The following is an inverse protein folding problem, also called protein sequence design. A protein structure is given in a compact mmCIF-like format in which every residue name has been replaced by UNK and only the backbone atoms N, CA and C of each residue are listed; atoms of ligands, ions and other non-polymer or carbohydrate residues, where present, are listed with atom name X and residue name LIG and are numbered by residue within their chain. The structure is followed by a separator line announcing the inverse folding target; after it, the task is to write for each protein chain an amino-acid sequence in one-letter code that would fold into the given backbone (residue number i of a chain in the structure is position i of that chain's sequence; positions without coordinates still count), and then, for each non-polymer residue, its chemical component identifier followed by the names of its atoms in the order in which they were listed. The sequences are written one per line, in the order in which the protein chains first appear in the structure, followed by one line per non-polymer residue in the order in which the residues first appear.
data_IF_394276981972
#
_entry.id   IF_394276981972
#
_cell.length_a   1.000
_cell.length_b   1.000
_cell.length_c   1.000
_cell.angle_alpha   90.00
_cell.angle_beta   90.00
_cell.angle_gamma   90.00
#
_symmetry.space_group_name_H-M   'P 1'
#
loop_
_entity.id
_entity.type
_entity.pdbx_description
1 polymer ?
#
# COMPACT_ATOMS: atom_id res chain seq x y z
N UNK A 1 43.62 1.94 -45.68
CA UNK A 1 42.90 0.58 -45.55
C UNK A 1 41.79 1.26 -44.43
N UNK A 2 41.19 1.70 -43.85
CA UNK A 2 40.73 1.67 -42.69
C UNK A 2 39.91 0.38 -42.35
N UNK A 3 40.31 -0.25 -41.30
CA UNK A 3 39.34 -1.60 -41.03
C UNK A 3 38.10 -0.88 -40.64
N UNK A 4 36.99 -0.97 -40.79
CA UNK A 4 35.77 -0.61 -40.21
C UNK A 4 35.55 -2.14 -39.67
N UNK A 5 35.57 -2.03 -38.34
CA UNK A 5 35.04 -3.57 -37.64
C UNK A 5 33.75 -3.26 -37.09
N UNK A 6 33.25 -4.41 -38.40
CA UNK A 6 31.49 -4.84 -38.92
C UNK A 6 31.21 -5.94 -37.12
N UNK A 7 30.98 -5.15 -36.01
CA UNK A 7 30.08 -5.30 -35.03
C UNK A 7 29.39 -6.00 -35.44
N UNK A 8 28.92 -7.19 -35.40
CA UNK A 8 27.80 -8.24 -35.98
C UNK A 8 27.04 -8.29 -34.63
N UNK A 9 26.00 -7.60 -34.46
CA UNK A 9 25.07 -7.43 -33.34
C UNK A 9 24.25 -8.88 -33.31
N UNK A 10 25.44 -9.57 -32.44
CA UNK A 10 24.19 -10.81 -31.52
C UNK A 10 23.55 -9.96 -30.52
N UNK A 11 22.14 -10.21 -30.86
CA UNK A 11 21.72 -9.32 -29.48
C UNK A 11 22.13 -10.29 -28.09
N UNK A 12 21.99 -9.71 -27.15
CA UNK A 12 22.26 -10.18 -25.91
C UNK A 12 21.04 -9.36 -25.23
N UNK A 13 20.58 -10.11 -24.60
CA UNK A 13 19.37 -9.47 -23.44
C UNK A 13 19.40 -9.83 -22.19
N UNK A 14 18.76 -8.55 -21.51
CA UNK A 14 18.44 -8.77 -20.35
C UNK A 14 17.29 -8.23 -19.47
N UNK A 15 16.77 -9.39 -18.96
CA UNK A 15 15.04 -9.31 -18.62
C UNK A 15 14.82 -9.71 -17.03
N UNK A 16 13.67 -8.98 -16.45
CA UNK A 16 13.51 -9.26 -15.47
C UNK A 16 12.82 -10.85 -15.27
N UNK A 17 13.43 -11.55 -14.47
CA UNK A 17 12.94 -13.06 -14.20
C UNK A 17 11.74 -12.84 -13.69
N UNK A 18 11.17 -11.97 -12.54
CA UNK A 18 9.61 -11.90 -12.90
C UNK A 18 8.88 -10.75 -13.21
N UNK A 19 8.21 -10.19 -14.04
CA UNK A 19 7.93 -8.97 -14.22
C UNK A 19 6.24 -8.72 -13.30
N UNK A 20 6.28 -9.55 -12.16
CA UNK A 20 4.80 -9.52 -11.39
C UNK A 20 5.01 -8.87 -9.81
N UNK A 21 6.67 -9.67 -9.81
CA UNK A 21 7.22 -9.12 -8.09
C UNK A 21 9.11 -9.49 -8.51
N UNK A 22 9.43 -8.72 -9.23
CA UNK A 22 10.69 -8.48 -9.17
C UNK A 22 11.08 -8.64 -7.65
N UNK A 23 12.48 -9.37 -7.64
CA UNK A 23 13.23 -9.78 -6.79
C UNK A 23 14.32 -9.11 -6.51
N UNK A 24 14.50 -7.61 -5.67
CA UNK A 24 15.18 -6.27 -5.61
C UNK A 24 15.83 -6.44 -4.28
N UNK A 25 16.71 -6.49 -3.08
CA UNK A 25 17.16 -6.57 -2.22
C UNK A 25 19.09 -5.66 -2.00
N UNK A 26 18.70 -5.00 -1.02
CA UNK A 26 20.13 -4.65 -0.62
C UNK A 26 21.11 -5.53 0.47
N UNK A 27 21.95 -6.12 0.30
CA UNK A 27 23.09 -6.94 0.58
C UNK A 27 21.89 -8.39 1.14
N UNK A 28 21.65 -9.16 2.25
CA UNK A 28 20.37 -9.71 2.92
C UNK A 28 19.64 -9.11 4.13
N UNK A 29 19.42 -7.98 4.25
CA UNK A 29 19.42 -7.21 5.36
C UNK A 29 17.92 -6.45 4.82
N UNK A 30 17.82 -6.07 3.37
CA UNK A 30 16.29 -5.33 3.60
C UNK A 30 16.14 -5.91 1.59
N UNK A 31 14.66 -6.28 1.57
CA UNK A 31 14.14 -6.37 0.34
C UNK A 31 13.63 -4.64 -0.41
N UNK A 32 14.23 -4.30 -1.12
CA UNK A 32 13.91 -2.99 -1.33
C UNK A 32 12.68 -2.64 -2.47
N UNK A 33 11.64 -2.09 -1.97
CA UNK A 33 10.54 -1.44 -2.14
C UNK A 33 10.46 -1.58 -3.47
N UNK A 34 9.56 -1.99 -4.86
CA UNK A 34 9.31 -1.71 -6.22
C UNK A 34 8.31 -1.42 -6.73
N UNK A 35 8.05 -1.19 -7.65
CA UNK A 35 6.90 -0.90 -8.51
C UNK A 35 7.27 -0.75 -10.05
N UNK A 36 6.69 -1.58 -10.82
CA UNK A 36 6.68 -1.66 -12.28
C UNK A 36 5.97 -0.23 -12.90
N UNK A 37 6.57 0.04 -13.49
CA UNK A 37 5.75 1.12 -14.84
C UNK A 37 5.34 0.46 -15.90
N UNK A 38 6.22 -0.71 -15.94
CA UNK A 38 6.19 -1.72 -17.57
C UNK A 38 6.91 -2.77 -17.29
N UNK A 39 7.71 -3.61 -17.91
CA UNK A 39 8.63 -4.35 -18.23
C UNK A 39 10.36 -4.40 -18.04
N UNK A 40 10.47 -2.82 -18.38
CA UNK A 40 11.39 -2.30 -17.71
C UNK A 40 12.60 -1.95 -19.18
N UNK A 41 11.27 -2.41 -20.51
CA UNK A 41 12.27 -2.37 -21.97
C UNK A 41 12.40 -0.65 -22.33
N UNK A 42 11.79 -0.38 -21.62
CA UNK A 42 11.75 1.82 -22.24
C UNK A 42 12.58 2.54 -21.04
N UNK A 43 12.87 3.30 -21.18
CA UNK A 43 13.02 4.61 -20.04
C UNK A 43 11.66 5.42 -19.37
N UNK A 44 10.56 5.22 -20.40
CA UNK A 44 9.22 5.60 -19.74
C UNK A 44 8.53 4.59 -19.04
N UNK A 45 8.77 3.29 -18.99
CA UNK A 45 8.33 2.09 -17.93
C UNK A 45 9.29 1.58 -17.31
N UNK A 46 10.38 2.20 -16.95
CA UNK A 46 11.54 1.57 -16.26
C UNK A 46 11.23 0.65 -14.50
N UNK A 47 11.52 0.15 -13.99
CA UNK A 47 12.05 -0.65 -13.01
C UNK A 47 11.85 0.47 -11.86
N UNK A 48 11.05 0.55 -11.19
CA UNK A 48 10.93 1.36 -10.42
C UNK A 48 11.77 0.81 -8.69
N UNK A 49 13.37 1.22 -8.01
CA UNK A 49 13.27 0.89 -6.89
C UNK A 49 13.29 2.38 -5.73
N UNK A 50 13.03 1.85 -4.74
CA UNK A 50 13.18 3.06 -3.41
C UNK A 50 14.13 2.30 -2.67
N UNK A 51 14.94 3.17 -2.61
CA UNK A 51 16.40 2.44 -2.12
C UNK A 51 16.77 3.67 -0.56
N UNK A 52 16.13 2.60 0.88
CA UNK A 52 16.54 4.27 1.77
C UNK A 52 17.94 4.32 2.15
N UNK A 53 18.31 5.29 2.59
CA UNK A 53 20.06 5.04 2.58
C UNK A 53 20.04 6.11 4.20
N UNK A 54 21.29 5.78 5.11
CA UNK A 54 21.54 6.53 6.49
C UNK A 54 22.25 7.71 5.57
N UNK A 55 21.99 8.78 6.96
CA UNK A 55 23.42 9.71 6.97
C UNK A 55 23.83 9.43 8.20
N UNK A 56 24.37 10.72 8.65
CA UNK A 56 25.06 10.82 9.77
C UNK A 56 24.20 10.80 11.16
N UNK A 57 24.10 9.69 12.16
CA UNK A 57 23.03 9.96 13.09
C UNK A 57 22.27 8.61 13.12
N UNK A 58 21.41 8.86 14.27
CA UNK A 58 20.62 7.97 14.76
C UNK A 58 18.43 8.03 14.21
N UNK A 59 18.72 9.07 13.99
CA UNK A 59 17.14 9.73 13.67
C UNK A 59 16.53 8.99 12.10
N UNK A 60 17.46 8.50 11.24
CA UNK A 60 16.53 7.68 9.55
C UNK A 60 15.62 6.38 10.63
N UNK A 61 17.55 5.51 11.57
CA UNK A 61 17.22 4.48 11.86
C UNK A 61 15.47 4.08 13.05
N UNK A 62 15.47 5.28 13.82
CA UNK A 62 14.60 5.77 14.87
C UNK A 62 13.16 6.12 13.85
N UNK A 63 13.61 6.13 12.73
CA UNK A 63 12.02 6.52 12.17
C UNK A 63 12.13 5.72 10.43
N UNK A 64 12.90 4.38 10.54
CA UNK A 64 13.14 3.15 9.64
C UNK A 64 12.35 2.13 9.91
N UNK A 65 11.75 0.90 8.77
CA UNK A 65 11.07 -0.11 9.02
C UNK A 65 12.22 -1.41 9.70
N UNK A 66 13.28 -0.89 9.50
CA UNK A 66 14.56 -1.77 9.60
C UNK A 66 14.89 -1.33 11.63
N UNK A 67 14.74 -2.14 12.14
CA UNK A 67 14.94 -2.30 13.21
C UNK A 67 16.80 -2.15 13.55
N UNK A 68 17.61 -2.44 12.26
CA UNK A 68 18.59 -2.22 12.90
C UNK A 68 19.62 -1.17 11.74
N UNK A 69 20.60 -0.82 11.42
CA UNK A 69 21.30 0.39 10.93
C UNK A 69 20.65 -0.09 9.65
N UNK A 70 20.53 1.37 8.97
CA UNK A 70 20.48 1.31 7.71
C UNK A 70 21.54 1.53 7.06
N UNK A 71 22.12 1.10 5.58
CA UNK A 71 23.16 0.98 4.92
C UNK A 71 23.39 2.77 4.21
N UNK A 72 24.99 2.83 4.35
CA UNK A 72 25.84 4.14 4.42
C UNK A 72 25.57 4.42 2.75
N UNK A 73 25.22 5.66 2.18
CA UNK A 73 26.15 6.17 0.81
C UNK A 73 27.35 5.66 0.72
N UNK A 74 28.55 5.35 1.18
CA UNK A 74 30.06 4.68 0.89
C UNK A 74 30.02 3.03 1.55
N UNK A 75 28.62 2.37 1.82
CA UNK A 75 28.44 0.99 2.08
C UNK A 75 28.85 -0.17 0.80
N UNK A 76 29.33 -0.97 0.98
CA UNK A 76 29.85 -2.19 0.47
C UNK A 76 28.65 -2.88 0.04
N UNK A 77 27.86 -3.07 0.91
CA UNK A 77 26.31 -3.74 0.51
C UNK A 77 26.08 -3.61 -0.82
N UNK A 78 25.48 -4.49 -1.38
CA UNK A 78 25.31 -4.57 -2.82
C UNK A 78 23.64 -4.06 -3.11
N UNK A 79 23.05 -3.76 -4.19
CA UNK A 79 21.78 -3.44 -4.69
C UNK A 79 21.61 -4.76 -5.41
N UNK A 80 21.12 -5.72 -5.01
CA UNK A 80 20.79 -6.84 -6.04
C UNK A 80 19.36 -7.01 -6.78
N UNK A 81 19.84 -7.31 -8.30
CA UNK A 81 18.39 -7.73 -8.67
C UNK A 81 18.35 -9.10 -9.42
N UNK A 82 17.39 -9.57 -9.47
CA UNK A 82 17.22 -11.09 -10.20
C UNK A 82 17.06 -10.86 -11.75
N UNK A 83 17.62 -11.29 -12.20
CA UNK A 83 17.17 -11.08 -14.12
C UNK A 83 17.41 -12.09 -14.76
N UNK A 84 17.07 -12.07 -15.82
CA UNK A 84 17.66 -13.21 -16.93
C UNK A 84 18.18 -13.09 -17.74
N UNK A 85 19.16 -13.68 -18.28
CA UNK A 85 20.18 -13.05 -19.47
C UNK A 85 20.23 -14.30 -20.31
N UNK A 86 20.07 -13.46 -21.97
CA UNK A 86 20.96 -14.30 -22.88
C UNK A 86 22.10 -13.78 -23.34
N UNK A 87 23.37 -14.68 -23.09
CA UNK A 87 24.20 -14.11 -23.75
C UNK A 87 24.83 -15.00 -25.30
N UNK A 88 24.75 -13.95 -26.51
CA UNK A 88 25.04 -14.63 -27.63
C UNK A 88 26.34 -14.07 -28.40
N UNK A 89 27.03 -13.97 -27.44
CA UNK A 89 28.33 -13.89 -27.44
C UNK A 89 28.90 -15.22 -27.13
N UNK A 90 29.84 -15.54 -28.61
CA UNK A 90 30.27 -16.70 -28.66
C UNK A 90 31.89 -16.89 -28.30
N UNK A 91 32.39 -16.13 -27.61
CA UNK A 91 33.76 -15.92 -27.22
C UNK A 91 33.75 -14.99 -25.90
N UNK A 92 32.97 -14.24 -25.52
CA UNK A 92 32.90 -13.63 -24.08
C UNK A 92 32.25 -14.07 -23.36
N UNK A 93 32.43 -14.11 -21.97
CA UNK A 93 31.56 -14.02 -20.95
C UNK A 93 31.25 -12.71 -20.69
N UNK A 94 29.88 -12.47 -20.68
CA UNK A 94 29.20 -11.37 -20.09
C UNK A 94 29.02 -10.56 -18.89
N UNK A 95 28.86 -9.59 -18.69
CA UNK A 95 28.53 -9.29 -17.03
C UNK A 95 27.88 -8.09 -17.56
N UNK A 96 26.57 -8.53 -16.37
CA UNK A 96 25.52 -7.44 -16.29
C UNK A 96 26.20 -6.22 -15.40
N UNK A 97 25.33 -5.03 -15.90
CA UNK A 97 26.71 -3.32 -15.87
C UNK A 97 25.98 -2.62 -15.84
N UNK A 98 25.64 -1.90 -14.81
CA UNK A 98 24.85 -0.85 -14.48
C UNK A 98 25.49 0.92 -14.98
N UNK A 99 24.64 1.46 -16.00
CA UNK A 99 24.86 2.90 -16.34
C UNK A 99 23.91 3.43 -15.64
N UNK A 100 24.24 4.50 -15.69
CA UNK A 100 23.19 5.72 -15.45
C UNK A 100 23.19 6.75 -16.34
N UNK A 101 22.08 7.77 -16.17
CA UNK A 101 22.16 8.61 -17.86
C UNK A 101 22.81 9.94 -17.24
N UNK A 102 23.72 10.49 -18.10
CA UNK A 102 24.35 11.65 -18.27
C UNK A 102 23.12 12.63 -18.38
N UNK A 103 22.92 13.64 -17.17
CA UNK A 103 22.33 15.04 -17.46
C UNK A 103 22.61 15.69 -18.42
N UNK A 104 23.98 15.84 -18.67
CA UNK A 104 24.69 17.02 -19.35
C UNK A 104 24.51 16.24 -21.00
N UNK A 105 24.37 15.31 -21.12
CA UNK A 105 24.35 14.62 -22.57
C UNK A 105 22.92 13.52 -22.77
N UNK A 106 23.36 12.97 -24.11
CA UNK A 106 22.65 11.58 -24.16
C UNK A 106 23.25 10.21 -23.89
N UNK A 107 24.26 10.08 -23.49
CA UNK A 107 25.42 9.13 -22.95
C UNK A 107 24.65 8.76 -21.81
N UNK A 108 25.11 7.37 -21.59
CA UNK A 108 24.71 7.01 -19.72
C UNK A 108 26.28 6.37 -19.86
N UNK A 109 26.44 6.95 -18.89
CA UNK A 109 27.60 6.72 -17.72
C UNK A 109 28.10 5.45 -16.80
N UNK A 110 29.60 4.90 -17.03
CA UNK A 110 29.17 3.92 -16.39
C UNK A 110 29.60 3.95 -14.90
N UNK A 111 28.95 2.80 -13.88
CA UNK A 111 28.46 3.09 -12.27
C UNK A 111 29.09 1.99 -12.11
N UNK A 112 29.21 0.41 -12.34
CA UNK A 112 29.35 -1.07 -11.86
C UNK A 112 29.04 -1.91 -12.64
N UNK A 113 30.13 -2.96 -12.37
CA UNK A 113 29.70 -4.27 -12.85
C UNK A 113 29.24 -5.37 -12.08
N UNK A 114 28.51 -6.14 -12.50
CA UNK A 114 28.28 -7.70 -11.69
C UNK A 114 29.65 -8.50 -11.31
N UNK A 115 29.43 -9.13 -10.30
CA UNK A 115 30.87 -10.00 -10.52
C UNK A 115 30.04 -11.44 -11.12
N UNK A 116 28.96 -11.69 -11.23
CA UNK A 116 28.14 -13.03 -11.86
C UNK A 116 27.97 -12.54 -13.23
N UNK A 117 28.43 -13.24 -14.17
CA UNK A 117 27.97 -13.18 -15.65
C UNK A 117 27.91 -13.95 -16.13
N UNK A 118 26.95 -14.31 -17.22
CA UNK A 118 26.38 -15.34 -18.18
C UNK A 118 27.16 -15.85 -19.22
N UNK A 119 27.31 -17.03 -19.79
CA UNK A 119 28.38 -18.10 -20.34
C UNK A 119 28.10 -17.40 -21.97
N UNK A 120 29.01 -17.68 -22.54
CA UNK A 120 29.05 -17.74 -23.79
C UNK A 120 28.01 -18.67 -24.84
N UNK A 121 27.09 -17.81 -25.28
CA UNK A 121 26.06 -18.52 -26.08
C UNK A 121 25.00 -19.88 -25.40
N UNK A 122 24.66 -18.71 -24.12
CA UNK A 122 23.84 -19.33 -22.74
C UNK A 122 22.50 -18.62 -22.37
N UNK A 123 21.40 -18.86 -22.37
CA UNK A 123 20.30 -18.05 -21.34
C UNK A 123 20.76 -19.05 -19.49
N UNK A 124 20.99 -17.96 -19.11
CA UNK A 124 21.42 -18.04 -17.48
C UNK A 124 19.98 -17.05 -16.88
N UNK A 125 19.45 -18.16 -16.21
CA UNK A 125 17.86 -17.77 -15.52
C UNK A 125 18.39 -17.46 -13.90
N UNK A 126 17.64 -16.62 -13.31
CA UNK A 126 17.85 -16.33 -11.97
C UNK A 126 19.20 -15.58 -11.40
N UNK A 127 19.72 -14.79 -12.52
CA UNK A 127 21.34 -14.40 -12.20
C UNK A 127 21.29 -13.24 -11.12
N UNK A 128 21.87 -12.75 -10.48
CA UNK A 128 21.92 -11.85 -9.26
C UNK A 128 23.25 -11.09 -10.09
N UNK A 129 21.97 -9.78 -10.44
CA UNK A 129 22.95 -8.66 -10.60
C UNK A 129 23.33 -7.56 -9.44
N UNK A 130 24.44 -7.35 -9.17
CA UNK A 130 25.13 -7.08 -8.10
C UNK A 130 25.72 -6.30 -8.22
N UNK A 131 25.58 -4.41 -7.27
CA UNK A 131 26.16 -3.62 -7.17
C UNK A 131 26.33 -2.80 -6.55
N UNK A 132 27.58 -2.33 -6.11
CA UNK A 132 27.64 -1.55 -4.42
C UNK A 132 27.22 -0.20 -4.16
N UNK A 133 26.87 0.22 -3.30
CA UNK A 133 25.85 0.82 -3.17
C UNK A 133 27.55 1.93 -3.34
N UNK A 134 28.04 1.99 -2.50
CA UNK A 134 29.45 2.67 -2.62
C UNK A 134 29.94 3.30 -4.45
N UNK A 135 29.71 2.01 -4.99
CA UNK A 135 29.82 2.27 -6.48
C UNK A 135 28.66 3.35 -7.01
N UNK A 136 27.09 2.75 -6.44
CA UNK A 136 26.13 4.14 -7.21
C UNK A 136 26.41 5.07 -6.66
N UNK A 137 26.99 5.69 -5.44
CA UNK A 137 26.32 6.93 -4.40
C UNK A 137 27.67 7.65 -5.21
N UNK A 138 29.05 7.09 -5.65
CA UNK A 138 30.33 7.42 -6.33
C UNK A 138 30.16 7.95 -7.59
N UNK A 139 28.91 7.72 -8.13
CA UNK A 139 28.75 8.51 -9.92
C UNK A 139 28.58 10.11 -9.72
N UNK A 140 28.76 10.59 -10.67
CA UNK A 140 28.88 11.80 -10.92
C UNK A 140 27.15 12.56 -10.96
N UNK A 141 26.75 11.46 -11.69
CA UNK A 141 25.07 11.92 -11.53
C UNK A 141 24.22 11.28 -10.51
N UNK A 142 24.60 10.60 -9.44
CA UNK A 142 24.27 10.42 -8.26
C UNK A 142 24.80 10.90 -7.13
N UNK A 143 24.11 12.16 -6.26
CA UNK A 143 24.65 12.72 -5.47
C UNK A 143 23.62 12.46 -4.34
N UNK A 144 24.05 10.96 -3.88
CA UNK A 144 23.51 10.00 -2.56
C UNK A 144 23.72 11.55 -1.09
N UNK A 145 23.96 12.25 -1.30
CA UNK A 145 24.51 13.23 -0.10
C UNK A 145 23.52 14.44 -0.11
N UNK A 146 22.64 14.90 -1.21
CA UNK A 146 21.49 15.36 -1.07
C UNK A 146 20.29 14.58 -1.22
N UNK A 147 20.44 13.02 -1.43
CA UNK A 147 19.29 12.38 -0.91
C UNK A 147 18.95 11.91 0.40
N UNK A 148 19.86 13.03 1.58
CA UNK A 148 19.67 12.74 2.70
C UNK A 148 18.40 13.53 3.07
N UNK A 149 18.14 14.61 2.56
CA UNK A 149 17.47 16.22 2.82
C UNK A 149 16.22 15.83 1.47
N UNK A 150 16.50 15.38 0.24
CA UNK A 150 15.07 15.35 -0.62
C UNK A 150 15.34 13.94 -1.34
N UNK A 151 14.18 13.16 -1.85
CA UNK A 151 14.28 12.14 -2.55
C UNK A 151 14.88 12.40 -3.91
N UNK A 152 15.72 11.56 -4.31
CA UNK A 152 16.65 11.92 -5.47
C UNK A 152 16.10 10.76 -6.81
N UNK A 153 15.89 10.94 -8.07
CA UNK A 153 15.53 9.82 -9.09
C UNK A 153 16.62 10.15 -10.15
N UNK A 154 17.15 8.54 -10.65
CA UNK A 154 17.96 8.76 -11.68
C UNK A 154 17.88 7.87 -12.21
N UNK A 155 17.73 7.59 -13.87
CA UNK A 155 17.64 6.79 -14.92
C UNK A 155 18.89 6.15 -15.07
N UNK A 156 18.94 4.57 -14.69
CA UNK A 156 19.56 3.90 -15.16
C UNK A 156 19.72 2.78 -15.84
N UNK A 157 20.37 2.32 -16.92
CA UNK A 157 20.54 0.90 -17.67
C UNK A 157 21.19 -0.15 -17.42
N UNK A 158 20.90 -1.18 -17.33
CA UNK A 158 21.27 -2.43 -17.13
C UNK A 158 21.61 -3.10 -18.77
N UNK A 159 23.05 -3.42 -18.59
CA UNK A 159 23.38 -4.54 -20.02
C UNK A 159 24.30 -5.22 -19.68
N UNK A 160 24.62 -6.14 -20.82
CA UNK A 160 25.99 -6.47 -20.58
C UNK A 160 26.98 -6.68 -21.22
N UNK A 161 28.22 -6.73 -20.65
CA UNK A 161 29.62 -6.48 -21.42
C UNK A 161 30.47 -7.25 -20.33
N UNK A 162 31.55 -7.33 -21.28
CA UNK A 162 32.62 -8.09 -21.48
C UNK A 162 34.14 -7.76 -21.13
N UNK A 163 34.15 -6.05 -20.92
CA UNK A 163 35.86 -5.53 -21.02
C UNK A 163 35.65 -4.70 -20.11
N UNK A 164 36.90 -4.60 -19.27
CA UNK A 164 37.66 -3.24 -18.46
C UNK A 164 37.71 -2.40 -18.53
N UNK A 165 36.63 -1.38 -19.51
CA UNK A 165 37.24 -0.55 -20.21
C UNK A 165 35.66 0.22 -20.54
N UNK A 166 35.05 0.64 -18.46
CA UNK A 166 34.31 1.36 -18.15
C UNK A 166 33.77 2.95 -18.79
N UNK A 167 33.52 2.52 -20.21
CA UNK A 167 33.27 3.91 -20.69
C UNK A 167 31.94 4.43 -21.22
N UNK A 168 31.16 5.43 -20.84
CA UNK A 168 30.28 5.64 -21.32
C UNK A 168 29.45 4.85 -22.60
N UNK A 169 28.16 4.85 -23.16
CA UNK A 169 27.68 4.31 -24.04
C UNK A 169 26.50 5.44 -24.15
N UNK A 170 26.10 5.61 -25.56
CA UNK A 170 24.80 6.21 -26.23
C UNK A 170 23.85 5.42 -25.54
N UNK A 171 22.63 6.81 -25.97
CA UNK A 171 21.46 6.56 -25.32
C UNK A 171 21.11 4.92 -26.12
N UNK A 172 20.55 3.92 -25.02
CA UNK A 172 19.70 2.96 -25.67
C UNK A 172 18.40 3.64 -25.96
N UNK A 173 17.86 4.52 -27.16
CA UNK A 173 16.86 4.69 -27.35
C UNK A 173 15.24 4.13 -27.16
N UNK A 174 15.82 2.45 -27.01
CA UNK A 174 14.89 1.65 -27.30
C UNK A 174 15.35 0.21 -26.76
N UNK A 175 15.46 -0.33 -25.66
CA UNK A 175 16.25 -1.38 -24.42
C UNK A 175 15.84 -2.65 -24.98
N UNK A 176 16.11 -2.98 -26.27
CA UNK A 176 16.00 -4.70 -26.73
C UNK A 176 16.71 -5.24 -25.87
N UNK A 177 18.11 -4.92 -25.57
CA UNK A 177 19.05 -6.02 -25.44
C UNK A 177 19.20 -5.48 -23.71
N UNK A 178 18.53 -4.66 -22.98
CA UNK A 178 19.14 -4.46 -21.65
C UNK A 178 17.67 -3.72 -20.87
N UNK A 179 18.07 -3.75 -19.43
CA UNK A 179 16.93 -3.13 -18.77
C UNK A 179 17.11 -1.86 -18.03
N UNK A 180 15.88 -1.11 -18.17
CA UNK A 180 15.58 0.30 -17.76
C UNK A 180 15.40 0.03 -16.16
N UNK A 181 16.24 0.75 -15.53
CA UNK A 181 15.69 1.25 -14.02
C UNK A 181 15.72 2.25 -13.15
N UNK A 182 14.88 2.92 -12.57
CA UNK A 182 14.70 4.14 -12.02
C UNK A 182 15.57 3.71 -10.78
N UNK A 183 16.53 4.63 -10.35
CA UNK A 183 16.76 4.24 -8.63
C UNK A 183 16.23 5.72 -8.00
N UNK A 184 14.99 5.58 -7.25
CA UNK A 184 14.98 6.64 -6.29
C UNK A 184 15.46 6.23 -4.60
N UNK A 185 15.94 7.30 -4.73
CA UNK A 185 17.21 6.99 -3.47
C UNK A 185 17.06 8.33 -2.37
N UNK A 186 17.02 7.81 -0.77
CA UNK A 186 16.26 8.77 -0.33
C UNK A 186 16.85 8.36 1.43
N UNK A 187 17.38 9.35 1.88
CA UNK A 187 17.82 9.12 3.62
C UNK A 187 16.59 10.28 4.23
N UNK A 188 15.83 11.62 3.34
CA UNK A 188 14.84 11.93 3.78
C UNK A 188 14.12 11.30 4.87
N UNK A 189 13.74 11.89 6.34
CA UNK A 189 13.05 11.60 7.37
C UNK A 189 12.05 12.47 7.27
N UNK A 190 10.72 11.98 7.48
CA UNK A 190 9.76 13.14 7.90
C UNK A 190 10.06 14.03 9.40
N UNK A 191 10.03 15.17 9.31
CA UNK A 191 10.09 16.27 10.03
C UNK A 191 9.03 15.76 11.07
N UNK A 192 9.58 16.56 12.65
CA UNK A 192 8.29 16.56 13.55
C UNK A 192 7.07 17.27 13.22
N UNK A 193 7.10 17.96 12.05
CA UNK A 193 5.92 18.67 11.90
C UNK A 193 4.88 18.33 11.14
N UNK A 194 4.96 16.79 10.99
CA UNK A 194 4.23 15.91 10.17
C UNK A 194 3.37 15.03 11.41
N UNK A 195 2.37 15.63 11.93
CA UNK A 195 1.74 15.05 13.20
C UNK A 195 0.32 14.20 12.47
N UNK A 196 0.52 13.11 12.95
CA UNK A 196 -0.58 12.28 12.78
C UNK A 196 -1.24 12.44 14.31
N UNK A 197 -2.76 11.93 14.02
CA UNK A 197 -3.91 12.09 14.78
C UNK A 197 -4.94 10.96 14.47
N UNK A 198 -4.83 10.25 15.77
CA UNK A 198 -5.90 9.34 16.11
C UNK A 198 -7.39 9.77 16.47
N UNK A 199 -8.54 10.33 15.95
CA UNK A 199 -9.57 11.12 16.12
C UNK A 199 -10.99 10.48 17.25
N UNK A 200 -10.29 9.09 16.63
CA UNK A 200 -11.74 8.39 17.24
C UNK A 200 -11.63 7.03 17.12
N UNK A 201 -11.80 5.92 18.18
CA UNK A 201 -11.56 4.59 18.27
C UNK A 201 -12.92 3.76 18.60
N UNK A 202 -13.63 3.42 17.09
CA UNK A 202 -14.87 2.40 17.11
C UNK A 202 -14.83 1.09 17.47
N UNK A 203 -15.38 0.43 18.18
CA UNK A 203 -14.77 -0.61 18.97
C UNK A 203 -15.63 -1.81 18.11
N UNK A 204 -15.41 -2.64 17.49
CA UNK A 204 -15.83 -3.92 16.82
C UNK A 204 -15.38 -5.27 17.77
N UNK A 205 -16.41 -6.63 17.26
CA UNK A 205 -15.91 -7.35 17.45
C UNK A 205 -14.32 -8.19 16.59
N UNK A 206 -13.24 -8.21 17.41
CA UNK A 206 -12.29 -8.70 16.97
C UNK A 206 -11.19 -7.60 16.15
N UNK A 207 -12.25 -6.44 16.43
CA UNK A 207 -11.72 -5.42 15.67
C UNK A 207 -12.10 -3.89 16.23
N UNK A 208 -10.66 -2.96 15.79
CA UNK A 208 -10.98 -1.73 16.36
C UNK A 208 -10.85 -0.70 14.43
N UNK A 209 -11.98 -0.07 14.25
CA UNK A 209 -11.95 0.64 14.22
C UNK A 209 -11.23 2.60 13.50
N UNK A 210 -10.35 3.03 13.06
CA UNK A 210 -9.87 4.01 13.77
C UNK A 210 -9.46 5.59 12.31
N UNK A 211 -10.16 6.51 13.15
CA UNK A 211 -10.38 7.80 12.67
C UNK A 211 -9.15 8.30 12.89
N UNK A 212 -8.70 8.76 11.67
CA UNK A 212 -7.60 9.35 12.01
C UNK A 212 -7.35 10.69 11.01
N UNK A 213 -6.58 11.61 11.42
CA UNK A 213 -5.95 13.14 10.73
C UNK A 213 -4.36 12.87 10.38
N UNK A 214 -4.14 13.17 9.37
CA UNK A 214 -2.50 13.61 8.75
C UNK A 214 -2.41 15.43 8.76
N UNK A 215 -1.41 15.86 9.39
CA UNK A 215 -1.25 17.93 9.08
C UNK A 215 -1.09 17.32 7.46
N UNK A 216 -0.18 16.84 7.12
CA UNK A 216 0.15 17.13 5.36
C UNK A 216 0.59 15.61 5.03
N UNK A 217 -0.05 15.87 3.79
CA UNK A 217 -0.14 14.77 2.86
C UNK A 217 1.53 14.34 1.98
N UNK A 218 2.13 13.33 2.51
CA UNK A 218 2.80 13.06 2.17
C UNK A 218 2.90 12.51 0.36
N UNK A 219 3.83 13.28 -0.11
CA UNK A 219 4.39 12.26 -1.95
C UNK A 219 4.88 11.33 -1.84
N UNK A 220 5.52 10.59 -1.21
CA UNK A 220 5.98 9.53 -1.33
C UNK A 220 5.36 8.46 -0.46
N UNK A 221 3.60 8.77 -0.09
CA UNK A 221 3.28 8.03 1.05
C UNK A 221 2.67 6.12 -0.22
N UNK A 222 3.04 5.60 1.02
CA UNK A 222 2.58 3.92 0.74
C UNK A 222 1.71 3.31 1.13
N UNK A 223 1.65 3.09 2.76
CA UNK A 223 0.80 2.73 3.08
C UNK A 223 0.50 3.24 4.67
N UNK A 224 -0.33 2.66 5.40
CA UNK A 224 -0.44 2.90 7.05
C UNK A 224 -0.27 1.62 8.01
N UNK A 225 0.85 1.68 8.53
CA UNK A 225 0.96 0.45 10.20
C UNK A 225 0.15 1.40 11.04
N UNK A 226 -0.01 -0.09 11.55
CA UNK A 226 -0.87 0.25 12.98
C UNK A 226 0.00 -0.77 14.02
N UNK A 227 -0.10 0.20 15.35
CA UNK A 227 1.04 -0.43 16.48
C UNK A 227 0.16 -0.66 17.56
N UNK A 228 0.29 -1.58 18.33
CA UNK A 228 0.03 -1.99 20.17
C UNK A 228 1.60 -1.59 20.44
N UNK A 229 1.17 -0.54 21.52
CA UNK A 229 2.62 0.09 22.45
C UNK A 229 2.92 0.41 23.47
N UNK A 230 3.58 -0.25 24.26
CA UNK A 230 3.60 -0.35 25.82
C UNK A 230 3.81 0.90 26.48
N UNK A 231 4.36 2.07 25.46
CA UNK A 231 4.88 3.23 26.02
C UNK A 231 5.03 4.02 25.36
N UNK A 232 4.31 5.22 25.30
CA UNK A 232 4.11 6.18 23.87
C UNK A 232 5.58 6.53 23.35
N UNK A 233 6.07 6.44 22.54
CA UNK A 233 7.34 7.74 22.16
C UNK A 233 6.70 8.55 20.72
N UNK A 234 7.01 9.37 20.28
CA UNK A 234 6.70 10.08 19.18
C UNK A 234 7.77 9.77 17.96
N UNK A 235 8.55 8.72 17.84
CA UNK A 235 9.78 7.89 17.51
C UNK A 235 9.25 6.30 17.00
N UNK A 236 9.45 6.41 15.88
CA UNK A 236 8.98 4.66 15.56
C UNK A 236 9.85 3.30 16.37
N UNK A 237 10.93 3.85 15.93
CA UNK A 237 12.30 2.83 16.44
C UNK A 237 13.05 3.00 17.97
N UNK A 238 12.07 3.78 18.80
CA UNK A 238 12.55 4.08 19.83
C UNK A 238 11.11 3.47 20.75
N UNK A 239 10.32 2.98 20.02
CA UNK A 239 8.76 3.37 20.90
C UNK A 239 8.77 2.28 20.88
N UNK A 240 8.58 0.74 21.90
CA UNK A 240 8.61 -0.02 22.54
C UNK A 240 7.07 -0.48 21.80
N UNK A 241 7.58 -0.72 20.43
CA UNK A 241 6.45 -1.71 19.98
C UNK A 241 6.42 -3.19 20.40
N UNK A 242 4.90 -3.37 21.02
CA UNK A 242 5.38 -4.86 21.11
C UNK A 242 4.70 -5.41 19.99
N UNK A 243 3.48 -5.10 19.35
CA UNK A 243 3.09 -5.92 18.01
C UNK A 243 2.87 -4.92 17.38
N UNK A 244 2.95 -5.16 15.77
CA UNK A 244 2.28 -4.53 14.49
C UNK A 244 0.80 -5.68 13.82
N UNK A 245 -0.24 -4.77 14.38
CA UNK A 245 -1.37 -5.38 14.33
C UNK A 245 -2.46 -5.41 12.89
N UNK A 246 -1.86 -4.20 12.71
CA UNK A 246 -2.13 -4.38 10.33
C UNK A 246 -1.35 -3.33 9.62
N UNK A 247 -0.99 -4.22 8.39
CA UNK A 247 -0.71 -2.87 7.43
C UNK A 247 -1.82 -2.74 6.34
N UNK A 248 -2.17 -1.27 5.95
CA UNK A 248 -3.42 -0.96 5.59
C UNK A 248 -2.81 -0.39 3.81
N UNK A 249 -2.90 -1.34 3.19
CA UNK A 249 -1.90 -1.22 1.40
C UNK A 249 -2.97 -0.12 0.51
N UNK A 250 -4.62 -0.20 0.91
CA UNK A 250 -5.61 0.12 0.27
C UNK A 250 -6.35 1.61 0.81
N UNK A 251 -5.30 2.30 1.62
CA UNK A 251 -5.43 3.42 1.80
C UNK A 251 -5.00 4.77 0.86
N UNK A 252 -5.75 5.50 0.31
CA UNK A 252 -5.39 6.32 -0.81
C UNK A 252 -4.83 7.81 0.34
N UNK A 253 -3.58 8.42 -0.36
CA UNK A 253 -3.24 9.10 -0.46
C UNK A 253 -4.03 10.88 0.48
N UNK A 254 -4.28 10.35 1.76
CA UNK A 254 -5.60 11.52 2.36
C UNK A 254 -5.27 12.05 3.68
N UNK A 255 -5.84 13.66 3.62
CA UNK A 255 -5.16 14.04 5.04
C UNK A 255 -6.14 13.57 6.11
N UNK A 256 -7.22 13.05 6.14
CA UNK A 256 -8.28 12.41 7.08
C UNK A 256 -8.46 10.82 6.18
N UNK A 257 -9.21 9.82 7.26
CA UNK A 257 -9.59 8.72 6.76
C UNK A 257 -9.96 7.63 8.00
N UNK A 258 -10.51 6.86 7.32
CA UNK A 258 -10.44 5.66 8.46
C UNK A 258 -9.75 4.04 7.98
N UNK A 259 -9.17 3.39 9.13
CA UNK A 259 -9.16 2.25 8.54
C UNK A 259 -8.92 0.96 10.10
N UNK A 260 -9.19 -0.29 9.28
CA UNK A 260 -9.59 -1.37 10.54
C UNK A 260 -8.52 -2.18 10.73
N UNK A 261 -8.38 -2.20 12.41
CA UNK A 261 -7.23 -3.21 12.62
C UNK A 261 -8.38 -4.34 12.95
N UNK A 262 -7.62 -5.78 12.33
CA UNK A 262 -8.52 -6.89 12.68
C UNK A 262 -7.95 -7.92 13.13
N UNK A 263 -8.36 -9.19 13.41
CA UNK A 263 -7.72 -10.22 13.99
C UNK A 263 -7.84 -10.02 15.68
N UNK A 264 -8.47 -9.21 16.31
CA UNK A 264 -7.71 -8.81 17.74
C UNK A 264 -8.37 -9.69 18.75
N UNK A 265 -7.62 -9.82 19.94
CA UNK A 265 -7.93 -10.15 20.76
C UNK A 265 -9.14 -10.20 21.58
N UNK A 266 -10.20 -10.19 21.61
CA UNK A 266 -11.41 -9.73 22.55
C UNK A 266 -11.42 -9.66 23.86
N UNK A 267 -11.33 -8.63 24.82
CA UNK A 267 -11.12 -8.54 26.48
C UNK A 267 -9.99 -7.86 26.12
N UNK A 268 -8.88 -7.87 25.50
CA UNK A 268 -7.73 -7.18 25.71
C UNK A 268 -7.30 -5.84 25.41
N UNK A 269 -6.82 -5.37 26.39
CA UNK A 269 -6.58 -3.48 25.99
C UNK A 269 -5.43 -3.70 25.19
N UNK A 270 -5.55 -2.60 23.80
CA UNK A 270 -4.39 -2.22 22.90
C UNK A 270 -4.37 -1.10 23.39
N UNK A 271 -3.06 -0.62 23.24
CA UNK A 271 -2.62 0.65 23.18
C UNK A 271 -2.33 1.39 21.68
N UNK A 272 -3.18 1.68 20.74
CA UNK A 272 -3.29 1.83 19.29
C UNK A 272 -1.88 3.10 19.14
N UNK A 273 -1.48 3.21 18.51
CA UNK A 273 -1.10 4.29 17.69
C UNK A 273 -0.70 3.49 16.34
N UNK A 274 -0.54 4.97 15.37
CA UNK A 274 -0.40 5.17 14.14
C UNK A 274 0.42 5.72 13.34
N UNK A 275 1.04 5.34 12.31
CA UNK A 275 2.20 6.00 11.41
C UNK A 275 2.13 5.61 9.64
N UNK A 276 2.62 6.73 9.49
CA UNK A 276 2.03 6.30 7.71
C UNK A 276 3.74 6.37 7.38
N UNK A 277 4.08 4.97 6.39
CA UNK A 277 5.05 4.85 6.00
C UNK A 277 5.07 5.10 4.33
N UNK A 278 6.20 5.63 3.97
CA UNK A 278 7.02 5.69 2.77
C UNK A 278 7.29 4.77 1.79
N UNK A 279 7.49 4.98 0.25
CA UNK A 279 8.17 4.51 -0.35
C UNK A 279 9.56 4.01 0.20
N UNK A 280 10.12 4.24 0.78
CA UNK A 280 11.12 4.41 1.21
C UNK A 280 11.44 3.15 2.46
N UNK A 281 10.68 3.31 3.20
CA UNK A 281 10.09 2.50 4.82
C UNK A 281 10.05 3.56 5.70
N UNK A 282 10.13 4.67 5.41
CA UNK A 282 10.60 5.67 6.32
C UNK A 282 9.31 5.37 7.02
N UNK A 283 8.99 5.84 8.60
CA UNK A 283 7.72 6.67 9.22
C UNK A 283 7.88 7.70 9.53
N UNK A 284 6.53 8.42 9.63
CA UNK A 284 6.07 9.68 10.01
C UNK A 284 5.89 9.63 11.69
N UNK A 285 6.02 10.26 12.42
CA UNK A 285 6.09 10.58 13.78
C UNK A 285 4.71 9.55 14.24
N UNK A 286 4.86 8.79 15.20
CA UNK A 286 3.46 8.15 16.00
C UNK A 286 2.61 9.19 16.31
N UNK A 287 1.42 8.90 16.09
CA UNK A 287 0.33 9.03 16.32
C UNK A 287 0.22 9.52 18.05
N UNK A 288 -0.32 10.10 18.97
CA UNK A 288 -0.72 9.90 19.89
C UNK A 288 -1.58 8.50 20.26
N UNK A 289 -0.78 7.93 21.22
CA UNK A 289 -1.89 6.49 21.79
C UNK A 289 -3.53 7.09 22.12
N UNK A 290 -4.26 6.07 21.61
CA UNK A 290 -5.40 5.94 22.10
C UNK A 290 -5.75 4.56 22.57
N UNK A 291 -6.32 4.35 23.64
CA UNK A 291 -6.83 2.65 24.28
C UNK A 291 -7.75 2.78 24.09
N UNK A 292 -8.26 0.96 23.37
CA UNK A 292 -9.60 0.42 23.19
C UNK A 292 -9.26 -0.86 23.59
N UNK A 293 -10.41 -1.56 23.82
CA UNK A 293 -10.52 -3.20 24.14
C UNK A 293 -11.71 -3.41 22.85
N UNK A 294 -11.42 -4.66 22.19
CA UNK A 294 -12.26 -4.61 21.67
C UNK A 294 -13.19 -5.98 22.18
N UNK A 295 -14.72 -5.68 21.42
CA UNK A 295 -15.40 -6.69 22.18
C UNK A 295 -16.20 -7.70 21.58
N UNK A 296 -16.44 -9.01 22.81
CA UNK A 296 -16.95 -9.77 22.29
C UNK A 296 -17.85 -9.60 21.07
N UNK A 297 -18.12 -10.15 20.68
CA UNK A 297 -19.77 -10.56 19.61
C UNK A 297 -20.56 -10.68 20.41
N UNK A 298 -21.35 -11.29 21.59
CA UNK A 298 -21.91 -11.46 22.92
C UNK A 298 -22.10 -10.53 23.06
N UNK A 299 -20.81 -9.30 23.39
CA UNK A 299 -21.24 -8.26 24.36
C UNK A 299 -21.49 -6.72 23.59
N UNK A 300 -20.88 -6.98 22.49
CA UNK A 300 -21.45 -6.12 21.52
C UNK A 300 -23.20 -6.04 21.11
N UNK A 301 -23.71 -7.46 20.60
CA UNK A 301 -24.67 -7.62 20.53
C UNK A 301 -25.75 -7.37 21.96
N UNK A 302 -25.16 -7.45 22.71
CA UNK A 302 -26.09 -7.46 23.88
C UNK A 302 -26.00 -6.21 24.27
N UNK A 303 -25.06 -5.31 23.86
CA UNK A 303 -25.22 -3.37 24.07
C UNK A 303 -26.06 -3.07 23.27
N UNK A 304 -25.99 -3.93 22.12
CA UNK A 304 -27.16 -3.57 20.51
C UNK A 304 -27.98 -3.29 20.66
N UNK A 305 -28.40 -4.79 21.43
CA UNK A 305 -30.26 -5.39 21.04
C UNK A 305 -30.93 -5.24 19.54
N UNK A 306 -29.85 -5.36 18.42
CA UNK A 306 -30.81 -5.32 17.23
C UNK A 306 -29.60 -6.37 16.60
N UNK A 307 -29.75 -7.64 16.94
CA UNK A 307 -29.13 -9.08 16.61
C UNK A 307 -28.64 -9.23 15.41
N UNK A 308 -29.69 -9.02 14.71
CA UNK A 308 -29.19 -9.60 12.96
C UNK A 308 -29.10 -8.36 12.30
N UNK A 309 -28.86 -7.02 12.47
CA UNK A 309 -28.16 -5.83 11.99
C UNK A 309 -27.39 -5.66 12.82
N UNK A 310 -27.21 -5.89 13.70
CA UNK A 310 -25.41 -6.04 14.59
C UNK A 310 -24.77 -6.57 14.08
N UNK A 311 -24.98 -8.14 13.87
CA UNK A 311 -24.30 -9.25 13.35
C UNK A 311 -23.83 -9.46 11.94
N UNK A 312 -24.81 -8.44 11.31
CA UNK A 312 -24.40 -7.93 9.95
C UNK A 312 -23.51 -6.69 9.26
N UNK A 313 -23.43 -5.86 10.31
CA UNK A 313 -22.23 -4.35 10.11
C UNK A 313 -21.26 -5.20 11.46
N UNK A 314 -21.18 -5.47 12.32
CA UNK A 314 -20.16 -5.70 13.08
C UNK A 314 -19.54 -4.40 13.70
N UNK A 315 -20.14 -3.41 13.59
CA UNK A 315 -20.20 -2.04 14.44
C UNK A 315 -21.11 -1.45 14.33
N UNK A 316 -20.91 -0.07 15.37
CA UNK A 316 -21.55 0.77 15.53
C UNK A 316 -22.28 1.38 14.11
N UNK A 317 -23.46 1.50 13.86
CA UNK A 317 -23.91 1.70 12.59
C UNK A 317 -25.23 2.74 12.69
N UNK A 318 -25.48 4.24 11.65
CA UNK A 318 -26.36 4.86 11.93
C UNK A 318 -28.02 4.24 11.61
N UNK A 319 -28.23 3.03 10.75
CA UNK A 319 -28.73 2.69 10.59
C UNK A 319 -29.39 1.88 11.50
N UNK A 320 -28.31 1.39 12.56
CA UNK A 320 -28.94 0.24 13.57
C UNK A 320 -29.52 0.96 14.61
N UNK A 321 -28.70 2.70 15.19
CA UNK A 321 -29.65 3.60 15.73
C UNK A 321 -30.86 3.73 15.42
N UNK A 322 -31.18 4.04 13.92
CA UNK A 322 -32.48 4.36 13.37
C UNK A 322 -33.41 2.61 13.78
N UNK A 323 -32.93 1.50 13.76
CA UNK A 323 -33.72 0.05 13.85
C UNK A 323 -34.17 0.36 15.12
N UNK A 324 -33.01 0.86 16.03
CA UNK A 324 -33.16 1.16 17.54
C UNK A 324 -34.40 1.86 18.07
N UNK A 325 -34.09 2.96 17.30
CA UNK A 325 -35.09 3.97 17.82
C UNK A 325 -37.32 3.58 17.03
N UNK A 326 -36.92 2.86 15.89
CA UNK A 326 -38.07 2.33 15.44
C UNK A 326 -38.94 1.31 16.25
N UNK A 327 -37.82 0.43 17.27
CA UNK A 327 -38.27 -0.63 17.67
C UNK A 327 -38.82 -0.08 19.34
N UNK A 328 -38.41 1.28 19.72
CA UNK A 328 -38.05 1.77 20.77
C UNK A 328 -39.45 2.74 21.24
N UNK A 329 -39.62 3.46 20.07
CA UNK A 329 -40.59 4.65 19.55
C UNK A 329 -41.82 4.09 18.94
N UNK A 330 -41.79 3.05 18.90
CA UNK A 330 -43.02 2.18 17.56
C UNK A 330 -43.19 1.24 17.79
N UNK A 331 -42.45 -0.05 17.77
CA UNK A 331 -43.00 -1.52 18.19
C UNK A 331 -43.19 -2.12 19.39
N UNK A 332 -42.77 -0.76 20.87
CA UNK A 332 -42.75 -1.68 22.03
C UNK A 332 -43.96 -0.58 22.57
N UNK A 333 -44.43 0.33 21.59
CA UNK A 333 -46.06 0.52 22.20
C UNK A 333 -47.21 0.10 21.99
N UNK A 334 -47.03 -1.05 21.20
CA UNK A 334 -47.98 -1.84 20.95
C UNK A 334 -48.40 -3.11 21.15
N UNK A 335 -48.96 -3.93 21.54
CA UNK A 335 -48.74 -5.24 22.18
C UNK A 335 -48.60 -6.15 20.60
N UNK A 336 -49.10 -6.00 19.64
CA UNK A 336 -47.99 -6.77 18.42
C UNK A 336 -46.93 -6.78 18.39
N UNK A 337 -46.55 -5.46 18.44
CA UNK A 337 -45.27 -5.16 18.17
C UNK A 337 -44.17 -5.61 19.48
N UNK A 338 -44.68 -5.38 20.57
CA UNK A 338 -43.70 -5.90 21.82
C UNK A 338 -43.32 -7.87 21.76
N UNK A 339 -44.80 -8.50 20.91
CA UNK A 339 -44.83 -9.75 20.37
C UNK A 339 -43.98 -9.84 19.84
N UNK A 340 -43.83 -9.13 18.57
CA UNK A 340 -42.88 -9.25 17.73
C UNK A 340 -41.59 -9.15 17.99
N UNK A 341 -40.87 -8.43 19.09
CA UNK A 341 -39.83 -7.76 19.16
C UNK A 341 -39.60 -8.87 20.27
N UNK A 342 -40.19 -9.86 21.32
CA UNK A 342 -40.23 -10.75 21.93
C UNK A 342 -39.72 -11.96 21.63
N UNK A 343 -40.12 -12.16 20.12
CA UNK A 343 -39.69 -13.67 19.21
C UNK A 343 -38.42 -13.02 18.96
N UNK A 344 -38.21 -11.87 18.66
CA UNK A 344 -36.93 -11.76 17.51
C UNK A 344 -36.16 -11.50 19.00
N UNK A 345 -36.06 -11.32 19.96
CA UNK A 345 -34.93 -11.40 21.29
C UNK A 345 -35.13 -13.07 22.00
N UNK A 346 -35.85 -13.99 21.30
CA UNK A 346 -35.67 -15.07 21.68
C UNK A 346 -35.50 -16.17 20.70
N UNK A 347 -35.26 -15.19 19.71
CA UNK A 347 -34.62 -16.02 18.11
C UNK A 347 -33.40 -15.73 17.87
N UNK A 348 -33.51 -14.44 17.21
CA UNK A 348 -32.46 -14.08 16.61
C UNK A 348 -30.72 -14.40 17.57
N UNK A 349 -30.74 -14.26 18.98
CA UNK A 349 -29.31 -14.78 19.31
C UNK A 349 -28.94 -16.05 18.68
N UNK A 350 -29.66 -17.07 18.47
CA UNK A 350 -29.23 -17.98 18.21
C UNK A 350 -28.43 -18.18 16.58
N UNK A 351 -29.03 -17.39 15.69
CA UNK A 351 -28.32 -17.38 14.37
C UNK A 351 -27.45 -16.35 14.20
N UNK A 352 -27.30 -15.80 15.43
CA UNK A 352 -26.12 -14.76 15.05
C UNK A 352 -24.74 -15.38 14.78
N UNK A 353 -24.05 -16.55 15.63
CA UNK A 353 -23.24 -17.56 14.98
C UNK A 353 -23.31 -17.43 13.74
N UNK A 354 -24.51 -17.99 13.35
CA UNK A 354 -24.26 -18.45 11.94
C UNK A 354 -24.27 -17.37 10.51
N UNK A 355 -24.57 -16.66 11.04
CA UNK A 355 -24.62 -15.04 10.42
C UNK A 355 -23.05 -14.68 10.38
N UNK A 356 -22.52 -14.29 11.52
CA UNK A 356 -20.86 -14.10 11.51
C UNK A 356 -19.85 -14.79 10.67
N UNK A 357 -20.27 -16.54 10.79
CA UNK A 357 -19.23 -17.36 10.04
C UNK A 357 -19.44 -17.23 8.47
N UNK A 358 -20.53 -16.27 7.95
CA UNK A 358 -20.52 -16.06 6.48
C UNK A 358 -20.79 -15.03 6.33
N UNK A 359 -19.68 -14.29 5.36
CA UNK A 359 -19.73 -12.99 4.85
C UNK A 359 -21.02 -12.98 3.60
N UNK A 360 -21.45 -13.27 3.40
CA UNK A 360 -22.58 -13.26 1.93
C UNK A 360 -23.60 -12.92 2.75
N UNK A 361 -23.87 -13.60 4.05
CA UNK A 361 -25.65 -13.64 4.92
C UNK A 361 -25.13 -12.36 5.58
N UNK A 362 -24.39 -11.73 5.98
CA UNK A 362 -23.84 -10.41 6.58
C UNK A 362 -23.83 -9.26 5.42
N UNK A 363 -23.23 -9.48 4.01
CA UNK A 363 -23.98 -8.88 3.25
C UNK A 363 -25.51 -8.49 2.56
N UNK A 364 -26.11 -9.71 3.03
CA UNK A 364 -27.71 -9.59 2.92
C UNK A 364 -28.21 -8.58 3.73
N UNK A 365 -27.98 -9.12 5.02
CA UNK A 365 -28.25 -8.13 6.38
C UNK A 365 -28.32 -6.72 5.96
N UNK A 366 -27.40 -6.35 5.56
CA UNK A 366 -26.97 -5.14 5.51
C UNK A 366 -27.52 -4.71 4.33
N UNK A 367 -27.68 -5.22 2.50
CA UNK A 367 -28.42 -4.91 2.18
C UNK A 367 -29.72 -4.51 2.24
N UNK A 368 -30.79 -5.78 3.02
CA UNK A 368 -31.75 -5.70 3.55
C UNK A 368 -31.91 -4.55 4.86
N UNK A 369 -31.40 -4.01 5.62
CA UNK A 369 -31.12 -3.01 6.34
C UNK A 369 -31.42 -1.58 5.66
N UNK A 370 -30.54 -1.48 4.96
CA UNK A 370 -30.31 -0.40 4.23
C UNK A 370 -31.77 0.23 2.92
N UNK A 371 -32.02 -1.43 2.42
CA UNK A 371 -33.20 -0.81 1.69
C UNK A 371 -34.72 -0.59 2.77
N UNK A 372 -34.51 -1.07 3.39
CA UNK A 372 -35.63 -0.74 4.89
C UNK A 372 -35.68 0.52 5.29
N UNK A 373 -34.32 1.01 5.67
CA UNK A 373 -34.04 2.31 6.01
C UNK A 373 -34.74 3.14 5.04
N UNK A 374 -33.70 3.13 3.64
CA UNK A 374 -34.71 3.68 2.64
C UNK A 374 -35.90 3.91 2.61
N UNK A 375 -36.63 2.87 2.04
CA UNK A 375 -37.81 2.58 2.43
C UNK A 375 -38.85 3.93 3.17
N UNK A 376 -38.33 3.50 4.22
CA UNK A 376 -39.41 4.30 5.40
C UNK A 376 -39.22 5.54 5.41
N UNK A 377 -37.85 6.16 4.93
CA UNK A 377 -37.20 7.14 5.28
C UNK A 377 -37.76 7.88 4.08
N UNK A 378 -37.30 7.40 2.66
CA UNK A 378 -38.01 8.17 1.39
C UNK A 378 -39.37 7.64 1.01
N UNK A 379 -39.67 6.63 1.61
CA UNK A 379 -41.22 6.07 0.99
C UNK A 379 -42.57 7.02 0.79
N UNK A 380 -42.94 7.79 1.52
CA UNK A 380 -43.52 8.78 1.18
C UNK A 380 -43.65 9.64 0.60
N UNK A 381 -42.24 10.23 0.05
CA UNK A 381 -41.56 10.98 -0.95
C UNK A 381 -41.87 10.15 -2.65
N UNK A 382 -41.40 8.51 -2.28
CA UNK A 382 -41.72 7.76 -3.24
C UNK A 382 -43.24 7.26 -3.57
N UNK A 383 -44.00 7.51 -2.68
CA UNK A 383 -45.15 7.32 -2.92
C UNK A 383 -46.32 8.23 -3.82
N UNK A 384 -45.38 9.50 -3.16
CA UNK A 384 -46.12 11.06 -3.45
C UNK A 384 -45.50 10.70 -4.82
N UNK A 385 -44.95 10.74 -5.75
CA UNK A 385 -44.04 10.76 -6.78
C UNK A 385 -44.83 10.35 -7.70
N UNK A 386 -44.83 8.58 -7.18
CA UNK A 386 -45.77 7.60 -7.74
C UNK A 386 -47.59 8.32 -8.23
N UNK A 387 -47.90 9.05 -7.36
CA UNK A 387 -49.17 9.55 -7.04
C UNK A 387 -49.45 10.79 -8.24
N UNK A 388 -48.29 11.26 -7.92
CA UNK A 388 -48.21 12.57 -8.80
C UNK A 388 -47.87 12.30 -10.37
N UNK A 389 -47.30 11.31 -10.25
CA UNK A 389 -46.92 10.91 -12.10
C UNK A 389 -48.44 10.22 -12.24
N UNK A 390 -48.91 9.40 -11.81
CA UNK A 390 -50.31 8.61 -12.21
C UNK A 390 -51.47 9.82 -12.63
N UNK A 391 -50.98 10.78 -11.53
CA UNK A 391 -52.71 11.72 -11.52
C UNK A 391 -52.01 12.43 -12.88
N UNK A 392 -50.68 13.14 -13.04
CA UNK A 392 -50.87 13.64 -14.59
C UNK A 392 -51.11 12.75 -15.43
N UNK A 393 -50.63 11.54 -15.61
CA UNK A 393 -51.07 11.06 -16.86
C UNK A 393 -52.28 10.82 -17.02
N UNK A 394 -53.29 10.31 -15.81
CA UNK A 394 -54.52 10.66 -15.61
C UNK A 394 -55.27 11.79 -16.40
N UNK A 395 -54.89 12.87 -16.14
CA UNK A 395 -55.54 14.34 -16.68
C UNK A 395 -54.96 14.42 -18.08
N UNK A 396 -53.52 13.84 -18.68
CA UNK A 396 -53.13 13.81 -20.11
C UNK A 396 -54.55 13.18 -20.35
N UNK A 397 -54.76 11.90 -20.31
CA UNK A 397 -55.33 10.75 -20.96
C UNK A 397 -56.50 11.33 -21.01
N UNK A 398 -57.52 12.31 -20.13
CA UNK A 398 -58.69 12.99 -20.06
C UNK A 398 -58.66 13.74 -21.47
N UNK A 399 -57.40 14.66 -21.77
CA UNK A 399 -57.76 16.05 -22.48
C UNK A 399 -57.91 14.84 -24.55
N UNK A 400 -57.73 13.50 -24.75
CA UNK A 400 -57.78 13.17 -25.94
C UNK A 400 -59.10 12.49 -26.14
N UNK A 401 -60.30 12.69 -25.07
CA UNK A 401 -61.82 12.59 -25.97
C UNK A 401 -62.38 13.25 -25.91
N UNK A 402 -62.44 14.20 -27.62
CA UNK A 402 -62.89 15.01 -27.82
C UNK A 402 -64.10 13.66 -29.55
N UNK A 403 -65.14 13.76 -29.06
CA UNK A 403 -65.58 13.81 -30.74
C UNK A 403 -66.94 15.18 -30.16
#
# INVERSE_FOLDING_TARGET
MCALSLYSVSASTVRLSDTTTPVVNIGNIYSVYNTLGGDGTSSSAPLKLYIPLSGSGTTQSSNHILKTALFKANSTQTLNTTIDIVNTDTTNVLYPTLYVKDDSSTNYLFVGRSSIGCSTSSTCEDVVSSFSMASICNSTEIDCTSALTAPITVTSYITLSQLAVDTSISDPTSGTDGLFVELNISGRVYDSTVTTTLTDLEKGDERLKLNYTISAIQNDFRDIAIFDISSYNSKFGLAGINEILSIDDDVSAAASGSFEAKNLDNGRLYNISFAVRDFYGFYTPLSPTMSATPLKIAEFLEKNQCYFISAGFMEQHYVLNYFRYIRDEYLLKVKLGQDFVGFYYDTAPQYVPFILGRPWLQALIRGFAYCVYFFFNFGVYILGSILMVRFLASKVSKSIITE
#
